data_IF_213687855504
#
_entry.id   IF_213687855504
#
_cell.length_a   1.000
_cell.length_b   1.000
_cell.length_c   1.000
_cell.angle_alpha   90.00
_cell.angle_beta   90.00
_cell.angle_gamma   90.00
#
_symmetry.space_group_name_H-M   'P 1'
#
loop_
_entity.id
_entity.type
_entity.pdbx_description
1 polymer ?
#
# COMPACT_ATOMS: atom_id res chain seq x y z
N UNK A 1 -9.18 -3.63 29.59
CA UNK A 1 -9.28 -4.88 28.44
C UNK A 1 -8.64 -4.46 27.46
N UNK A 2 -7.97 -5.43 26.58
CA UNK A 2 -7.59 -5.58 25.20
C UNK A 2 -7.88 -6.59 24.22
N UNK A 3 -8.16 -6.36 23.18
CA UNK A 3 -8.69 -6.79 21.95
C UNK A 3 -7.50 -7.72 21.37
N UNK A 4 -7.78 -9.13 21.25
CA UNK A 4 -6.73 -9.84 21.02
C UNK A 4 -8.04 -11.04 19.90
N UNK A 5 -7.56 -11.13 18.22
CA UNK A 5 -7.98 -11.95 17.70
C UNK A 5 -7.65 -13.57 17.41
N UNK A 6 -8.70 -14.29 17.11
CA UNK A 6 -8.27 -15.31 17.11
C UNK A 6 -9.01 -16.10 15.69
N UNK A 7 -8.38 -17.11 14.94
CA UNK A 7 -9.08 -17.96 14.34
C UNK A 7 -9.96 -19.28 14.29
N UNK A 8 -10.98 -19.22 13.78
CA UNK A 8 -11.46 -20.25 13.60
C UNK A 8 -11.47 -21.09 12.14
N UNK A 9 -11.79 -22.12 12.06
CA UNK A 9 -11.90 -23.33 11.20
C UNK A 9 -12.69 -23.24 10.21
N UNK A 10 -13.91 -22.41 11.06
CA UNK A 10 -15.80 -23.46 10.74
C UNK A 10 -15.93 -21.78 10.34
N UNK A 11 -15.63 -20.95 10.99
CA UNK A 11 -16.38 -19.73 11.21
C UNK A 11 -15.65 -18.56 10.68
N UNK A 12 -15.79 -17.28 10.73
CA UNK A 12 -14.35 -16.13 10.43
C UNK A 12 -13.37 -16.22 11.79
N UNK A 13 -12.70 -14.62 11.84
CA UNK A 13 -12.05 -14.97 12.67
C UNK A 13 -13.03 -13.69 13.96
N UNK A 14 -12.29 -13.62 14.89
CA UNK A 14 -13.06 -13.79 16.42
C UNK A 14 -12.39 -12.83 17.31
N UNK A 15 -13.07 -11.76 17.37
CA UNK A 15 -12.57 -10.64 18.44
C UNK A 15 -12.40 -11.07 20.16
N UNK A 16 -11.65 -11.37 20.78
CA UNK A 16 -12.06 -11.56 22.22
C UNK A 16 -11.45 -10.68 23.02
N UNK A 17 -12.17 -10.07 24.47
CA UNK A 17 -11.12 -9.29 25.34
C UNK A 17 -10.86 -9.92 26.33
N UNK A 18 -9.42 -9.55 26.60
CA UNK A 18 -8.54 -10.72 27.68
C UNK A 18 -7.83 -9.10 28.26
N UNK A 19 -7.65 -9.49 29.61
CA UNK A 19 -6.66 -8.46 30.57
C UNK A 19 -4.69 -8.60 29.48
N UNK A 20 -4.57 -7.25 29.11
CA UNK A 20 -2.93 -7.05 28.40
C UNK A 20 -2.48 -8.28 29.02
N UNK A 21 -1.92 -9.07 28.23
CA UNK A 21 -0.30 -9.96 28.49
C UNK A 21 -1.57 -11.20 29.40
N UNK A 22 -2.28 -11.44 29.55
CA UNK A 22 -3.59 -12.85 30.11
C UNK A 22 -4.31 -13.37 28.84
N UNK A 23 -4.07 -13.15 27.68
CA UNK A 23 -4.80 -14.08 26.77
C UNK A 23 -4.04 -15.11 26.18
N UNK A 24 -5.09 -16.42 26.59
CA UNK A 24 -4.56 -17.54 26.40
C UNK A 24 -4.87 -17.67 24.71
N UNK A 25 -3.48 -18.91 24.73
CA UNK A 25 -3.37 -19.58 23.17
C UNK A 25 -4.08 -19.83 22.68
N UNK A 26 -5.58 -20.36 23.08
CA UNK A 26 -6.75 -21.01 22.40
C UNK A 26 -7.71 -20.71 23.36
N UNK A 27 -8.90 -20.43 23.04
CA UNK A 27 -9.92 -20.28 23.49
C UNK A 27 -11.42 -20.79 22.85
N UNK A 28 -12.55 -20.50 23.57
CA UNK A 28 -14.02 -21.16 22.60
C UNK A 28 -14.59 -20.33 21.88
N UNK A 29 -14.77 -20.55 20.63
CA UNK A 29 -15.52 -20.02 19.55
C UNK A 29 -16.68 -19.55 19.90
N UNK A 30 -17.34 -18.18 20.04
CA UNK A 30 -18.89 -17.81 20.80
C UNK A 30 -19.41 -18.24 19.57
N UNK A 31 -19.43 -18.42 18.42
CA UNK A 31 -20.15 -18.49 17.29
C UNK A 31 -20.75 -19.99 17.37
N UNK A 32 -19.64 -21.33 17.13
CA UNK A 32 -19.71 -22.35 17.13
C UNK A 32 -19.29 -23.51 18.47
N UNK A 33 -19.02 -23.44 19.30
CA UNK A 33 -17.98 -23.75 20.43
C UNK A 33 -16.74 -24.52 20.52
N UNK A 34 -16.08 -24.63 18.98
CA UNK A 34 -14.62 -24.98 19.12
C UNK A 34 -13.75 -24.00 18.96
N UNK A 35 -12.58 -24.99 19.60
CA UNK A 35 -11.45 -24.25 19.85
C UNK A 35 -10.72 -23.89 18.91
N UNK A 36 -10.50 -22.66 19.26
CA UNK A 36 -9.40 -21.52 18.28
C UNK A 36 -8.44 -21.16 19.18
N UNK A 37 -7.53 -20.85 17.89
CA UNK A 37 -6.08 -20.50 17.85
C UNK A 37 -6.43 -18.89 18.26
N UNK A 38 -4.97 -18.10 19.14
CA UNK A 38 -4.67 -16.34 18.77
C UNK A 38 -3.88 -16.51 17.57
N UNK A 39 -4.19 -15.35 16.90
CA UNK A 39 -3.28 -15.37 15.67
C UNK A 39 -2.77 -13.94 15.72
N UNK A 40 -1.74 -13.91 15.41
CA UNK A 40 -1.38 -12.23 15.56
C UNK A 40 -1.71 -11.68 13.33
N UNK A 41 -2.91 -11.01 13.74
CA UNK A 41 -3.25 -10.49 12.68
C UNK A 41 -2.47 -9.45 12.07
N UNK A 42 -1.90 -8.87 10.64
CA UNK A 42 -0.79 -8.13 10.18
C UNK A 42 -1.70 -6.23 11.10
N UNK A 43 -1.73 -5.85 11.83
CA UNK A 43 -2.41 -4.43 12.12
C UNK A 43 -2.18 -3.64 10.79
N UNK A 44 -2.78 -2.81 10.13
CA UNK A 44 -2.03 -2.99 9.00
C UNK A 44 -1.07 -2.67 8.10
N UNK A 45 -0.99 -3.54 7.83
CA UNK A 45 0.18 -3.63 6.83
C UNK A 45 -0.07 -3.73 5.21
N UNK A 46 -1.55 -3.43 4.79
CA UNK A 46 -2.22 -3.22 3.90
C UNK A 46 -1.71 -2.06 3.61
N UNK A 47 -1.72 -1.32 4.34
CA UNK A 47 -1.74 0.45 4.50
C UNK A 47 -0.46 0.50 3.67
N UNK A 48 0.63 0.28 3.69
CA UNK A 48 1.89 0.27 3.15
C UNK A 48 1.69 0.84 1.40
N UNK A 49 0.70 -0.05 0.82
CA UNK A 49 0.58 -0.14 -0.20
C UNK A 49 -0.30 1.20 -1.03
N UNK A 50 -0.64 1.96 -0.02
CA UNK A 50 -1.81 2.64 -0.43
C UNK A 50 -1.16 4.18 -0.82
N UNK A 51 -1.61 4.92 -1.90
CA UNK A 51 -1.49 6.58 -2.16
C UNK A 51 -0.85 7.10 -1.20
N UNK A 52 -2.06 7.31 -0.40
CA UNK A 52 -1.59 8.05 0.73
C UNK A 52 -0.35 7.90 1.82
N UNK A 53 0.19 6.40 2.13
CA UNK A 53 1.22 6.00 2.82
C UNK A 53 2.39 6.08 1.60
N UNK A 54 2.33 6.09 0.52
CA UNK A 54 3.66 6.24 -0.44
C UNK A 54 4.01 8.03 -0.71
N UNK A 55 2.80 8.85 -0.36
CA UNK A 55 2.95 10.25 -0.25
C UNK A 55 3.56 10.35 0.83
N UNK A 56 3.01 9.78 2.19
CA UNK A 56 3.78 10.36 3.52
C UNK A 56 5.32 9.87 3.18
N UNK A 57 5.68 8.57 3.02
CA UNK A 57 6.77 7.78 3.16
C UNK A 57 7.71 8.64 1.86
N UNK A 58 7.46 9.00 0.94
CA UNK A 58 8.03 10.02 -0.13
C UNK A 58 8.66 11.45 0.64
N UNK A 59 7.66 12.15 1.55
CA UNK A 59 7.83 13.34 2.04
C UNK A 59 8.86 13.18 2.97
N UNK A 60 8.40 12.13 4.03
CA UNK A 60 10.01 11.78 5.27
C UNK A 60 11.08 11.65 3.82
N UNK A 61 11.42 11.09 3.55
CA UNK A 61 12.39 10.51 1.93
C UNK A 61 13.14 11.97 2.06
N UNK A 62 12.37 12.73 1.43
CA UNK A 62 12.94 13.99 0.25
C UNK A 62 13.65 14.91 1.65
N UNK A 63 14.15 14.61 2.85
CA UNK A 63 14.62 15.42 3.77
C UNK A 63 16.32 14.57 3.40
N UNK A 64 16.03 13.61 3.42
CA UNK A 64 17.56 13.20 3.39
C UNK A 64 17.95 12.33 2.19
N UNK A 65 17.45 11.61 0.87
CA UNK A 65 16.91 11.14 0.10
C UNK A 65 16.00 11.93 -1.09
N UNK A 66 16.42 13.00 -1.19
CA UNK A 66 15.47 13.02 -2.66
C UNK A 66 15.53 12.94 -3.79
N UNK A 67 14.53 12.50 -4.48
CA UNK A 67 14.32 11.88 -5.56
C UNK A 67 14.81 12.74 -6.90
N UNK A 68 16.27 12.40 -7.44
CA UNK A 68 16.46 13.77 -8.62
C UNK A 68 15.45 13.43 -10.06
N UNK A 69 14.67 14.40 -10.41
CA UNK A 69 13.61 14.41 -11.07
C UNK A 69 14.48 14.83 -12.65
N UNK A 70 14.06 14.11 -13.65
CA UNK A 70 15.51 14.93 -14.87
C UNK A 70 14.14 15.65 -15.64
N UNK A 71 12.78 16.07 -15.15
CA UNK A 71 11.88 16.59 -15.66
C UNK A 71 10.78 17.22 -14.73
N UNK A 72 9.58 17.83 -14.95
CA UNK A 72 8.62 18.32 -14.53
C UNK A 72 7.50 17.17 -14.34
N UNK A 73 7.13 16.60 -13.40
CA UNK A 73 6.21 15.48 -13.56
C UNK A 73 4.73 15.93 -14.23
N UNK A 74 4.12 15.46 -15.44
CA UNK A 74 3.19 15.24 -16.36
C UNK A 74 3.30 15.97 -17.27
N UNK A 75 4.38 16.11 -17.62
CA UNK A 75 5.21 16.76 -18.61
C UNK A 75 5.94 15.83 -19.52
N UNK A 76 5.23 14.98 -20.18
CA UNK A 76 5.51 14.09 -21.33
C UNK A 76 5.65 15.30 -22.69
N UNK A 77 6.58 15.72 -23.02
CA UNK A 77 6.78 16.58 -23.91
C UNK A 77 6.44 15.64 -25.35
N UNK A 78 5.46 16.47 -26.03
CA UNK A 78 4.89 15.44 -27.09
C UNK A 78 6.32 15.66 -28.09
N UNK A 79 6.66 14.27 -28.58
CA UNK A 79 7.41 14.35 -29.39
C UNK A 79 7.25 15.33 -30.52
N UNK A 80 8.59 15.91 -30.95
CA UNK A 80 7.94 16.39 -31.66
C UNK A 80 8.05 15.57 -33.13
N UNK A 81 6.53 16.23 -33.64
CA UNK A 81 6.26 15.51 -35.11
C UNK A 81 6.99 16.06 -36.01
N UNK A 82 7.88 14.95 -36.34
CA UNK A 82 8.95 15.65 -37.72
C UNK A 82 7.79 15.17 -39.04
N UNK A 83 7.23 15.77 -39.64
CA UNK A 83 6.81 15.06 -40.57
C UNK A 83 8.09 14.61 -42.28
N UNK A 84 7.88 13.25 -42.56
CA UNK A 84 8.70 12.74 -43.21
C UNK A 84 8.33 13.21 -44.71
N UNK A 85 7.68 14.15 -45.45
CA UNK A 85 7.41 15.06 -46.27
C UNK A 85 8.55 15.35 -47.68
N UNK A 86 8.89 14.92 -48.46
CA UNK A 86 9.93 14.93 -49.16
C UNK A 86 9.65 16.53 -49.89
N UNK A 87 8.96 17.27 -49.74
CA UNK A 87 8.44 18.59 -50.61
C UNK A 87 8.99 19.62 -49.44
N UNK A 88 9.21 18.82 -47.72
CA UNK A 88 10.28 20.04 -47.23
C UNK A 88 11.84 20.46 -47.86
N UNK A 89 12.18 19.57 -48.33
CA UNK A 89 14.05 19.74 -49.39
C UNK A 89 13.80 21.09 -50.30
N UNK A 90 12.72 21.51 -50.70
CA UNK A 90 12.00 22.67 -51.21
C UNK A 90 11.48 23.83 -50.53
N UNK A 91 11.57 24.06 -49.22
CA UNK A 91 11.45 25.20 -48.59
C UNK A 91 13.11 25.93 -48.68
N UNK A 92 13.46 27.35 -48.67
CA UNK A 92 13.67 28.44 -48.51
C UNK A 92 14.62 27.61 -47.29
N UNK A 93 15.77 27.44 -47.17
CA UNK A 93 16.71 27.52 -45.85
C UNK A 93 16.58 28.74 -45.20
N UNK A 94 16.65 29.06 -43.60
CA UNK A 94 16.81 30.13 -43.18
C UNK A 94 18.53 30.48 -42.98
#
# INVERSE_FOLDING_TARGET
MTLYEYRCAACDAVELNFVIGQAPQSAECPGCGRQVRRVFSPPRLSIAGTSAYKLLDGTAKSAHEPEVVSGLPGRTAPKQRYTHNPLHRKLPRP
#
